data_IF_571205662353
#
_entry.id   IF_571205662353
#
_cell.length_a   1.000
_cell.length_b   1.000
_cell.length_c   1.000
_cell.angle_alpha   90.00
_cell.angle_beta   90.00
_cell.angle_gamma   90.00
#
_symmetry.space_group_name_H-M   'P 1'
#
loop_
_entity.id
_entity.type
_entity.pdbx_description
1 polymer ?
#
# COMPACT_ATOMS: atom_id res chain seq x y z
N UNK A 1 -23.57 10.53 2.70
CA UNK A 1 -22.96 9.33 2.98
C UNK A 1 -22.19 8.77 1.68
N UNK A 2 -22.24 8.87 0.88
CA UNK A 2 -21.38 8.71 -0.47
C UNK A 2 -20.29 9.22 -0.24
N UNK A 3 -19.53 10.61 0.00
CA UNK A 3 -18.44 10.74 1.12
C UNK A 3 -17.75 10.48 2.09
N UNK A 4 -18.09 9.64 2.72
CA UNK A 4 -17.89 8.97 4.07
C UNK A 4 -16.76 8.13 3.72
N UNK A 5 -17.32 6.70 2.62
CA UNK A 5 -17.05 5.50 2.62
C UNK A 5 -15.55 5.77 1.55
N UNK A 6 -15.45 7.13 1.06
CA UNK A 6 -13.80 7.52 0.30
C UNK A 6 -12.68 7.37 1.32
N UNK A 7 -12.95 8.42 2.27
CA UNK A 7 -11.92 9.07 3.81
C UNK A 7 -12.17 7.36 4.29
N UNK A 8 -13.11 6.99 5.07
CA UNK A 8 -13.06 5.88 5.91
C UNK A 8 -12.28 4.64 4.83
N UNK A 9 -12.44 4.33 3.50
CA UNK A 9 -11.36 3.40 3.09
C UNK A 9 -9.58 4.09 2.94
N UNK A 10 -9.68 5.19 2.98
CA UNK A 10 -8.38 5.79 2.76
C UNK A 10 -7.89 5.75 4.11
N UNK A 11 -8.67 5.60 5.38
CA UNK A 11 -7.82 5.72 6.23
C UNK A 11 -7.36 4.31 6.96
N UNK A 12 -8.58 3.06 6.52
CA UNK A 12 -8.38 1.97 6.59
C UNK A 12 -7.04 1.08 5.77
N UNK A 13 -6.83 1.85 4.58
CA UNK A 13 -5.30 1.47 4.04
C UNK A 13 -3.88 2.29 4.95
N UNK A 14 -4.47 3.55 5.21
CA UNK A 14 -3.37 4.41 6.22
C UNK A 14 -3.21 3.45 7.04
N UNK A 15 -3.96 2.63 8.09
CA UNK A 15 -3.63 1.79 9.28
C UNK A 15 -2.60 0.28 8.77
N UNK A 16 -3.71 -0.07 7.72
CA UNK A 16 -2.78 -1.28 7.05
C UNK A 16 -1.62 -1.16 6.69
N UNK A 17 -1.30 0.10 6.12
CA UNK A 17 0.03 0.47 5.96
C UNK A 17 1.39 0.75 7.54
N UNK A 18 0.77 1.48 8.21
CA UNK A 18 1.14 1.75 9.38
C UNK A 18 1.30 0.26 9.92
N UNK A 19 0.73 -0.29 9.80
CA UNK A 19 1.05 -2.12 10.77
C UNK A 19 2.06 -2.41 10.19
N UNK A 20 1.76 -2.51 8.38
CA UNK A 20 2.74 -3.49 7.49
C UNK A 20 4.44 -2.77 7.98
N UNK A 21 4.43 -1.32 8.02
CA UNK A 21 5.73 -0.43 8.17
C UNK A 21 6.13 -0.92 9.62
N UNK A 22 4.98 -0.75 10.76
CA UNK A 22 5.59 -1.60 12.32
C UNK A 22 6.27 -3.07 12.04
N UNK A 23 5.66 -3.82 11.58
CA UNK A 23 5.92 -5.26 11.46
C UNK A 23 7.49 -5.43 10.55
N UNK A 24 7.63 -4.86 9.72
CA UNK A 24 8.23 -4.39 8.62
C UNK A 24 10.04 -3.88 9.46
N UNK A 25 9.41 -2.59 10.43
CA UNK A 25 10.47 -2.63 11.17
C UNK A 25 11.16 -2.75 12.55
N UNK A 26 9.96 -3.81 12.90
CA UNK A 26 10.34 -4.41 14.37
C UNK A 26 10.74 -6.06 14.78
N UNK A 27 10.36 -6.50 13.01
CA UNK A 27 10.45 -8.81 13.25
C UNK A 27 11.38 -8.50 12.10
N UNK A 28 12.14 -7.91 11.85
CA UNK A 28 13.13 -8.73 10.55
C UNK A 28 13.55 -10.18 10.51
N UNK A 29 14.06 -10.66 11.40
CA UNK A 29 14.55 -12.00 11.56
C UNK A 29 13.37 -13.00 11.08
N UNK A 30 12.26 -12.74 11.89
CA UNK A 30 10.97 -12.72 11.61
C UNK A 30 10.22 -13.47 10.16
N UNK A 31 10.51 -12.17 9.62
CA UNK A 31 10.04 -11.97 8.06
C UNK A 31 10.77 -12.89 7.34
N UNK A 32 12.56 -12.36 7.05
CA UNK A 32 13.36 -13.05 6.18
C UNK A 32 13.19 -14.40 6.32
N UNK A 33 13.21 -14.79 7.39
CA UNK A 33 12.94 -16.74 7.43
C UNK A 33 11.86 -17.27 7.05
N UNK A 34 10.36 -16.55 6.59
CA UNK A 34 9.31 -16.75 6.33
C UNK A 34 9.76 -16.98 4.72
N UNK A 35 10.55 -16.09 4.38
CA UNK A 35 10.24 -15.71 2.90
C UNK A 35 11.77 -15.64 2.06
N UNK A 36 12.51 -17.01 2.06
CA UNK A 36 13.91 -17.25 2.20
C UNK A 36 14.18 -17.04 0.43
N UNK A 37 13.26 -16.08 -0.53
CA UNK A 37 13.75 -15.54 -1.39
C UNK A 37 14.00 -13.80 -1.61
N UNK A 38 13.51 -14.08 -0.16
CA UNK A 38 14.10 -11.75 -0.20
C UNK A 38 15.56 -11.90 0.79
N UNK A 39 15.93 -11.38 -0.11
CA UNK A 39 17.06 -10.51 -0.08
C UNK A 39 17.48 -9.50 0.76
N UNK A 40 18.39 -9.41 1.91
CA UNK A 40 18.48 -8.28 2.66
C UNK A 40 18.40 -6.93 2.26
N UNK A 41 19.06 -7.04 0.89
CA UNK A 41 18.81 -5.86 -0.04
C UNK A 41 17.03 -5.51 -0.29
N UNK A 42 16.89 -6.39 -0.70
CA UNK A 42 15.49 -6.59 -1.34
C UNK A 42 14.64 -6.24 -0.03
N UNK A 43 15.01 -6.41 1.61
CA UNK A 43 13.77 -6.01 2.39
C UNK A 43 14.59 -5.12 2.86
N UNK A 44 15.41 -4.42 2.53
CA UNK A 44 15.71 -2.68 3.13
C UNK A 44 15.15 -2.08 1.77
N UNK A 45 14.44 -2.60 0.34
CA UNK A 45 13.83 -1.43 -0.21
C UNK A 45 11.96 -1.35 0.36
N UNK A 46 11.44 -3.06 0.34
CA UNK A 46 10.60 -3.31 1.03
C UNK A 46 10.14 -2.37 2.28
N UNK A 47 10.55 -2.56 2.73
CA UNK A 47 10.26 -1.91 4.57
C UNK A 47 9.91 -0.73 4.64
N UNK A 48 10.57 0.24 2.99
CA UNK A 48 10.10 1.67 2.92
C UNK A 48 8.71 1.93 2.10
N UNK A 49 9.13 0.60 1.26
CA UNK A 49 7.40 0.63 0.81
C UNK A 49 6.13 1.11 0.74
N UNK A 50 5.53 0.81 2.08
CA UNK A 50 4.64 1.37 3.25
C UNK A 50 4.68 2.69 4.08
N UNK A 51 5.71 2.95 3.94
CA UNK A 51 6.57 4.20 4.31
C UNK A 51 5.71 5.47 3.13
N UNK A 52 6.11 5.39 1.83
CA UNK A 52 6.23 5.88 0.58
C UNK A 52 4.87 5.91 0.18
N UNK A 53 4.06 4.94 0.71
CA UNK A 53 2.45 4.43 0.11
C UNK A 53 1.72 5.45 1.43
N UNK A 54 1.72 5.52 2.77
CA UNK A 54 1.62 6.26 3.62
C UNK A 54 1.17 7.67 2.91
N UNK A 55 2.62 8.06 2.89
CA UNK A 55 2.38 9.48 2.65
C UNK A 55 1.62 9.78 1.09
N UNK A 56 1.31 9.22 0.27
CA UNK A 56 0.90 8.64 -0.93
C UNK A 56 -0.49 9.03 -0.58
N UNK A 57 -1.31 7.61 0.22
CA UNK A 57 -2.90 7.87 0.80
C UNK A 57 -2.66 9.00 1.38
N UNK A 58 -1.99 9.45 1.98
CA UNK A 58 -2.25 11.17 3.04
C UNK A 58 -2.25 12.14 1.70
N UNK A 59 -1.72 11.86 0.82
CA UNK A 59 -2.28 12.73 -0.57
C UNK A 59 -2.95 12.58 -1.23
N UNK A 60 -3.59 11.44 -1.26
CA UNK A 60 -4.95 11.19 -1.70
C UNK A 60 -6.05 11.48 -0.60
N UNK A 61 -5.94 11.53 0.71
CA UNK A 61 -6.79 12.18 1.23
C UNK A 61 -7.30 13.08 1.55
N UNK A 62 -6.26 13.97 1.33
CA UNK A 62 -6.22 15.46 1.37
C UNK A 62 -6.24 15.96 -0.87
N UNK A 63 -7.13 14.89 -1.20
CA UNK A 63 -6.89 15.51 -2.86
C UNK A 63 -6.46 15.61 -3.78
N UNK A 64 -5.19 15.09 -3.42
CA UNK A 64 -3.49 15.47 -4.61
C UNK A 64 -3.58 14.66 -5.43
N UNK A 65 -3.75 14.87 -6.56
CA UNK A 65 -2.97 14.16 -7.87
C UNK A 65 -2.13 13.52 -7.79
N UNK A 66 -1.16 14.10 -6.95
CA UNK A 66 0.35 13.60 -6.97
C UNK A 66 0.44 11.85 -6.21
N UNK A 67 -0.60 12.22 -5.12
CA UNK A 67 -0.89 11.18 -4.03
C UNK A 67 -1.11 10.09 -4.91
N UNK A 68 -2.36 10.56 -5.82
CA UNK A 68 -3.13 9.08 -6.59
C UNK A 68 -2.01 8.27 -7.31
N UNK A 69 -0.59 9.12 -8.29
CA UNK A 69 0.24 8.70 -9.40
C UNK A 69 1.33 7.54 -8.23
N UNK A 70 1.29 8.08 -6.69
CA UNK A 70 2.20 7.53 -6.36
C UNK A 70 1.72 6.47 -5.52
N UNK A 71 0.20 6.70 -5.00
CA UNK A 71 -0.59 5.17 -4.56
C UNK A 71 -0.75 4.11 -5.50
N UNK A 72 -0.56 4.37 -6.72
CA UNK A 72 -1.06 3.66 -7.97
C UNK A 72 0.35 2.47 -8.00
N UNK A 73 1.46 3.43 -8.33
CA UNK A 73 2.24 3.27 -8.25
C UNK A 73 3.10 2.05 -6.96
N UNK A 74 2.71 2.44 -5.85
CA UNK A 74 3.50 1.66 -4.82
C UNK A 74 2.91 0.16 -4.60
N UNK A 75 0.93 0.89 -5.24
CA UNK A 75 -0.31 -0.24 -5.09
C UNK A 75 0.50 -1.62 -6.06
N UNK A 76 0.94 -1.44 -7.19
CA UNK A 76 1.21 -1.79 -8.17
C UNK A 76 2.80 -3.05 -7.55
N UNK A 77 3.72 -1.67 -7.20
CA UNK A 77 5.55 -2.25 -7.07
C UNK A 77 4.88 -3.34 -5.69
N UNK A 78 3.87 -3.00 -4.92
CA UNK A 78 4.23 -4.26 -3.50
C UNK A 78 3.40 -5.17 -4.44
N UNK A 79 2.35 -5.80 -5.25
CA UNK A 79 1.72 -6.48 -5.56
C UNK A 79 2.83 -6.94 -6.38
N UNK A 80 3.47 -6.69 -7.32
CA UNK A 80 4.98 -7.60 -8.22
C UNK A 80 5.66 -7.44 -6.91
N UNK A 81 6.02 -7.23 -6.20
CA UNK A 81 7.22 -7.54 -4.76
C UNK A 81 6.79 -8.89 -4.35
N UNK A 82 5.12 -9.09 -3.92
CA UNK A 82 4.45 -9.89 -3.65
C UNK A 82 4.37 -11.36 -4.03
N UNK A 83 4.02 -11.22 -5.43
CA UNK A 83 4.69 -12.45 -6.46
C UNK A 83 5.89 -13.00 -6.72
N UNK A 84 6.97 -11.85 -6.48
CA UNK A 84 8.62 -12.35 -6.63
C UNK A 84 9.09 -13.34 -5.20
N UNK A 85 8.48 -12.42 -4.19
CA UNK A 85 8.86 -13.06 -3.10
C UNK A 85 8.27 -13.94 -2.45
N UNK A 86 6.78 -14.77 -3.35
CA UNK A 86 5.68 -15.56 -3.11
C UNK A 86 5.19 -15.34 -0.87
N UNK A 87 5.27 -13.61 -1.28
CA UNK A 87 4.43 -13.16 -0.09
C UNK A 87 2.46 -13.62 -0.39
N UNK A 88 2.42 -15.02 -0.84
CA UNK A 88 0.73 -14.74 -1.15
C UNK A 88 -0.05 -14.50 -0.23
N UNK A 89 -0.32 -14.74 0.83
CA UNK A 89 -1.09 -14.28 2.15
C UNK A 89 -1.34 -12.71 1.93
N UNK A 90 -0.44 -11.92 1.76
CA UNK A 90 -0.51 -10.51 1.22
C UNK A 90 -1.65 -10.14 -0.02
N UNK A 91 -1.02 -10.96 -1.00
CA UNK A 91 -1.39 -10.50 -2.28
C UNK A 91 -3.23 -11.08 -2.35
N UNK A 92 -3.94 -11.30 -1.76
CA UNK A 92 -5.19 -11.51 -1.53
C UNK A 92 -5.58 -10.32 -0.72
N UNK A 93 -5.52 -9.23 -0.12
CA UNK A 93 -5.88 -8.18 0.39
C UNK A 93 -5.19 -6.87 -0.25
N UNK A 94 -3.75 -7.04 -1.12
CA UNK A 94 -3.67 -5.93 -1.67
C UNK A 94 -3.92 -5.90 -3.18
N UNK A 95 -4.46 -7.09 -3.77
CA UNK A 95 -4.84 -6.74 -5.01
C UNK A 95 -6.68 -6.46 -5.01
N UNK A 96 -7.65 -6.83 -4.20
CA UNK A 96 -8.59 -6.34 -3.63
C UNK A 96 -9.01 -5.22 -3.94
N UNK A 97 -7.91 -4.72 -2.56
CA UNK A 97 -7.80 -3.07 -1.97
C UNK A 97 -7.44 -2.14 -2.94
N UNK A 98 -6.30 -2.50 -4.06
CA UNK A 98 -6.13 -1.88 -4.85
C UNK A 98 -6.83 -1.36 -6.26
N UNK A 99 -7.42 -2.55 -6.31
CA UNK A 99 -8.61 -2.37 -7.13
C UNK A 99 -9.88 -1.76 -6.62
N UNK A 100 -10.39 -1.59 -5.48
CA UNK A 100 -11.21 -0.74 -4.95
C UNK A 100 -10.82 0.64 -4.71
N UNK A 101 -9.31 0.79 -4.63
CA UNK A 101 -8.85 2.63 -4.72
C UNK A 101 -8.91 3.01 -6.27
N UNK A 102 -8.49 2.31 -6.83
CA UNK A 102 -8.91 2.43 -8.39
C UNK A 102 -10.07 3.08 -9.03
N UNK A 103 -10.95 2.14 -8.32
CA UNK A 103 -12.63 2.12 -8.24
C UNK A 103 -12.82 3.30 -7.83
N UNK A 104 -12.49 3.67 -6.72
CA UNK A 104 -12.99 4.80 -6.09
C UNK A 104 -12.43 6.03 -6.21
N UNK A 105 -11.10 6.18 -6.71
CA UNK A 105 -10.48 7.30 -7.83
C UNK A 105 -10.77 7.52 -8.71
N UNK A 106 -11.25 6.51 -9.31
CA UNK A 106 -12.24 7.31 -10.96
C UNK A 106 -13.16 7.66 -11.14
N UNK A 107 -14.44 7.01 -9.54
CA UNK A 107 -15.32 8.01 -9.29
C UNK A 107 -15.00 9.09 -8.98
N UNK A 108 -14.09 9.83 -7.96
CA UNK A 108 -13.67 10.92 -7.70
C UNK A 108 -13.17 11.70 -8.41
N UNK A 109 -12.46 11.85 -9.11
CA UNK A 109 -11.30 11.90 -10.09
C UNK A 109 -11.56 13.30 -10.38
N UNK A 110 -12.80 13.89 -10.69
CA UNK A 110 -12.89 15.16 -10.55
C UNK A 110 -12.92 16.52 -9.66
N UNK A 111 -12.65 15.31 -8.31
CA UNK A 111 -12.13 16.54 -6.71
C UNK A 111 -10.64 16.09 -7.04
N UNK A 112 -9.86 15.68 -7.35
CA UNK A 112 -8.56 15.70 -7.09
C UNK A 112 -7.79 17.03 -7.60
N UNK A 113 -6.85 17.57 -7.32
CA UNK A 113 -6.60 18.92 -7.46
C UNK A 113 -4.96 18.39 -7.92
#
# INVERSE_FOLDING_TARGET
MKTVVFPAFILLLLLGNCFGAYKLFTAKEDFLSKFPKLTEEAYGLIRYLPLVNIIALAGVLFWQKWGVYLAVACAILIIVCDILFGIYYHLFIAVPSTIFLIYLIARYWNFFE
#
